data_IF_682023849853
#
_entry.id   IF_682023849853
#
_cell.length_a   1.000
_cell.length_b   1.000
_cell.length_c   1.000
_cell.angle_alpha   90.00
_cell.angle_beta   90.00
_cell.angle_gamma   90.00
#
_symmetry.space_group_name_H-M   'P 1'
#
loop_
_entity.id
_entity.type
_entity.pdbx_description
1 polymer ?
#
# COMPACT_ATOMS: atom_id res chain seq x y z
N UNK A 1 -2.33 -17.92 4.28
CA UNK A 1 -2.36 -16.84 4.36
C UNK A 1 -2.21 -15.45 5.19
N UNK A 2 -0.87 -15.26 5.51
CA UNK A 2 -0.39 -13.97 6.48
C UNK A 2 -1.36 -12.85 5.90
N UNK A 3 -1.07 -11.65 7.38
CA UNK A 3 -1.25 -10.78 7.20
C UNK A 3 -0.27 -9.63 5.98
N UNK A 4 -0.87 -9.21 5.30
CA UNK A 4 0.18 -8.10 4.00
C UNK A 4 0.82 -9.19 2.68
N UNK A 5 -0.39 -10.53 2.49
CA UNK A 5 -0.07 -11.27 1.61
C UNK A 5 -0.88 -10.41 0.21
N UNK A 6 -0.05 -10.29 -0.62
CA UNK A 6 -0.51 -9.74 -1.59
C UNK A 6 -1.48 -11.08 -2.58
N UNK A 7 -2.56 -10.97 -3.28
CA UNK A 7 -3.63 -11.73 -3.21
C UNK A 7 -2.86 -12.00 -5.01
N UNK A 8 -2.73 -13.32 -5.40
CA UNK A 8 -2.68 -13.93 -6.50
C UNK A 8 -3.57 -15.13 -7.04
N UNK A 9 -3.74 -15.05 -8.45
CA UNK A 9 -4.85 -16.11 -9.01
C UNK A 9 -4.42 -17.37 -8.80
N UNK A 10 -3.02 -18.05 -7.84
CA UNK A 10 -2.53 -18.98 -7.11
C UNK A 10 -3.56 -19.46 -6.04
N UNK A 11 -3.66 -18.60 -5.35
CA UNK A 11 -4.33 -18.28 -3.84
C UNK A 11 -5.56 -18.32 -3.50
N UNK A 12 -6.17 -18.63 -5.08
CA UNK A 12 -7.90 -18.16 -5.14
C UNK A 12 -8.28 -19.77 -5.45
N UNK A 13 -9.42 -20.05 -4.45
CA UNK A 13 -10.44 -21.53 -4.91
C UNK A 13 -11.35 -20.90 -4.88
N UNK A 14 -12.19 -21.56 -6.00
CA UNK A 14 -13.74 -21.47 -5.79
C UNK A 14 -14.32 -22.48 -5.09
N UNK A 15 -15.19 -22.25 -4.36
CA UNK A 15 -15.65 -22.93 -3.32
C UNK A 15 -16.83 -22.47 -3.77
N UNK A 16 -17.86 -23.98 -3.66
CA UNK A 16 -19.70 -23.86 -3.57
C UNK A 16 -19.50 -24.00 -1.87
N UNK A 17 -20.29 -22.78 -1.73
CA UNK A 17 -20.49 -22.27 -0.45
C UNK A 17 -21.59 -21.68 -0.24
N UNK A 18 -23.09 -21.78 0.85
CA UNK A 18 -23.89 -20.90 1.17
C UNK A 18 -23.24 -19.94 1.81
N UNK A 19 -22.38 -19.53 2.06
CA UNK A 19 -21.72 -18.43 2.60
C UNK A 19 -21.42 -17.37 1.51
N UNK A 20 -22.04 -16.18 2.12
CA UNK A 20 -21.50 -14.71 1.28
C UNK A 20 -20.32 -14.49 0.60
N UNK A 21 -19.31 -14.48 -0.20
CA UNK A 21 -18.80 -14.32 -0.74
C UNK A 21 -18.17 -13.36 -2.02
N UNK A 22 -16.92 -12.96 -2.18
CA UNK A 22 -16.37 -12.84 -3.78
C UNK A 22 -16.42 -13.63 -4.87
N UNK A 23 -17.41 -13.60 -6.00
CA UNK A 23 -17.76 -14.60 -7.03
C UNK A 23 -16.97 -14.27 -7.78
N UNK A 24 -16.44 -13.31 -8.32
CA UNK A 24 -14.89 -12.68 -9.18
C UNK A 24 -13.87 -12.43 -8.62
N UNK A 25 -12.64 -13.80 -8.92
CA UNK A 25 -11.58 -13.82 -8.26
C UNK A 25 -10.91 -12.30 -9.08
N UNK A 26 -11.03 -12.05 -10.23
CA UNK A 26 -10.89 -10.71 -10.68
C UNK A 26 -10.79 -8.89 -10.09
N UNK A 27 -11.53 -9.57 -8.93
CA UNK A 27 -12.23 -8.16 -8.49
C UNK A 27 -10.97 -8.02 -6.89
N UNK A 28 -10.12 -9.09 -7.01
CA UNK A 28 -9.51 -8.96 -5.30
C UNK A 28 -7.73 -9.23 -5.86
N UNK A 29 -7.70 -10.00 -6.72
CA UNK A 29 -6.23 -10.15 -7.44
C UNK A 29 -5.57 -8.85 -7.05
N UNK A 30 -4.53 -8.89 -6.73
CA UNK A 30 -3.50 -6.99 -6.55
C UNK A 30 -3.67 -6.47 -5.12
N UNK A 31 -4.87 -7.17 -4.66
CA UNK A 31 -5.17 -6.83 -3.16
C UNK A 31 -4.28 -7.35 -1.95
N UNK A 32 -4.34 -6.93 -1.08
CA UNK A 32 -3.25 -6.98 -0.22
C UNK A 32 -3.89 -7.22 1.41
N UNK A 33 -4.20 -8.60 1.94
CA UNK A 33 -4.36 -9.42 3.33
C UNK A 33 -4.22 -7.88 4.57
N UNK A 34 -5.37 -7.68 4.96
CA UNK A 34 -5.21 -6.84 6.37
C UNK A 34 -5.29 -7.36 7.20
N UNK A 35 -5.27 -9.12 7.30
CA UNK A 35 -5.21 -10.15 8.63
C UNK A 35 -4.79 -11.18 8.28
N UNK A 36 -4.17 -12.18 9.00
CA UNK A 36 -4.33 -13.50 8.83
C UNK A 36 -5.44 -14.01 8.44
N UNK A 37 -5.65 -14.67 7.26
CA UNK A 37 -6.82 -15.44 6.85
C UNK A 37 -6.15 -16.75 6.48
N UNK A 38 -6.64 -18.06 7.07
CA UNK A 38 -7.12 -19.62 7.62
C UNK A 38 -7.47 -19.81 5.95
N UNK A 39 -7.29 -21.24 5.62
CA UNK A 39 -7.97 -22.16 4.61
C UNK A 39 -9.43 -22.35 4.34
N UNK A 40 -9.96 -22.44 3.41
CA UNK A 40 -11.56 -22.27 3.44
C UNK A 40 -12.41 -21.16 4.23
N UNK A 41 -11.72 -20.43 4.60
CA UNK A 41 -12.45 -19.08 4.98
C UNK A 41 -12.68 -18.20 3.64
N UNK A 42 -13.93 -17.92 2.81
CA UNK A 42 -15.08 -17.16 2.15
C UNK A 42 -13.74 -15.30 2.42
N UNK A 43 -13.30 -15.40 0.98
CA UNK A 43 -12.52 -14.06 1.14
C UNK A 43 -13.73 -12.96 0.51
N UNK A 44 -13.98 -11.74 1.64
CA UNK A 44 -14.35 -10.43 1.78
C UNK A 44 -13.33 -9.31 1.25
N UNK A 45 -13.97 -8.45 0.78
CA UNK A 45 -13.17 -6.83 0.45
C UNK A 45 -12.90 -6.17 1.24
N UNK A 46 -13.79 -6.45 2.85
CA UNK A 46 -13.34 -5.77 3.95
C UNK A 46 -12.34 -6.65 4.70
N UNK A 47 -11.43 -7.48 4.50
CA UNK A 47 -10.49 -8.02 4.59
C UNK A 47 -9.35 -7.73 4.17
N UNK A 48 -9.39 -7.33 2.31
CA UNK A 48 -8.46 -6.54 1.85
C UNK A 48 -8.18 -5.18 1.66
N UNK A 49 -7.17 -4.67 1.12
CA UNK A 49 -6.90 -3.53 0.89
C UNK A 49 -5.38 -3.10 -0.20
N UNK A 50 -5.50 -2.06 -0.55
CA UNK A 50 -4.90 -1.75 -1.77
C UNK A 50 -3.15 -2.18 -1.06
N UNK A 51 -2.32 -2.72 -2.07
CA UNK A 51 -1.11 -2.91 -1.62
C UNK A 51 -0.30 -1.38 -0.88
N UNK A 52 0.18 -2.24 0.22
CA UNK A 52 1.35 -1.16 1.06
C UNK A 52 2.50 -0.99 0.25
N UNK A 53 2.53 0.11 -0.53
CA UNK A 53 4.30 0.28 -1.57
C UNK A 53 4.95 0.71 -0.47
N UNK A 54 4.77 1.62 0.49
CA UNK A 54 5.57 2.39 1.48
C UNK A 54 5.39 1.32 3.09
N UNK A 55 6.65 0.72 3.74
CA UNK A 55 6.00 0.58 5.12
C UNK A 55 6.81 1.72 5.83
N UNK A 56 6.11 1.76 7.34
CA UNK A 56 6.68 2.39 8.43
C UNK A 56 8.10 2.51 8.54
N UNK A 57 9.12 3.38 8.91
CA UNK A 57 10.12 3.34 8.81
C UNK A 57 11.38 3.38 7.77
N UNK A 58 10.40 2.88 6.58
CA UNK A 58 11.40 2.61 5.24
C UNK A 58 11.85 4.24 5.08
N UNK A 59 13.15 4.02 4.54
CA UNK A 59 14.07 5.04 3.80
C UNK A 59 13.51 4.83 2.26
N UNK A 60 13.07 6.39 1.62
CA UNK A 60 12.19 6.51 0.27
C UNK A 60 12.24 7.67 -0.41
N UNK A 61 12.97 7.61 -1.10
CA UNK A 61 13.26 9.22 -2.24
C UNK A 61 11.18 9.94 -2.22
N UNK A 62 11.58 11.28 -1.98
CA UNK A 62 10.48 12.48 -1.76
C UNK A 62 11.35 13.21 -2.38
N UNK A 63 10.35 13.45 -3.72
CA UNK A 63 10.38 14.36 -4.89
C UNK A 63 9.83 15.92 -4.45
N UNK A 64 10.20 16.93 -4.63
CA UNK A 64 9.60 18.42 -4.20
C UNK A 64 9.97 18.75 -5.84
N UNK A 65 8.42 19.37 -6.04
CA UNK A 65 8.56 19.80 -7.50
C UNK A 65 7.48 21.36 -7.45
N UNK A 66 8.63 22.66 -7.60
CA UNK A 66 8.20 23.79 -7.81
C UNK A 66 8.17 24.64 -9.26
N UNK A 67 7.48 24.15 -9.86
CA UNK A 67 7.41 25.25 -11.18
C UNK A 67 8.53 24.14 -12.24
N UNK A 68 9.68 24.65 -13.07
CA UNK A 68 10.72 23.80 -13.46
C UNK A 68 11.90 23.18 -12.48
N UNK A 69 11.60 23.72 -11.10
CA UNK A 69 12.47 22.85 -9.88
C UNK A 69 12.23 21.51 -9.54
N UNK A 70 13.46 20.62 -9.30
CA UNK A 70 12.55 19.49 -9.06
C UNK A 70 13.45 18.96 -8.11
N UNK A 71 13.60 18.98 -7.06
CA UNK A 71 14.60 18.10 -5.48
C UNK A 71 14.29 16.89 -5.33
N UNK A 72 15.18 16.01 -5.37
CA UNK A 72 15.08 14.79 -4.33
C UNK A 72 16.03 14.63 -3.21
N UNK A 73 15.19 14.18 -2.48
CA UNK A 73 16.00 13.77 -1.00
C UNK A 73 15.43 12.49 -0.37
N UNK A 74 16.56 11.43 0.59
CA UNK A 74 15.68 10.72 0.79
C UNK A 74 15.15 11.22 2.49
N UNK A 75 13.59 10.21 2.80
CA UNK A 75 13.18 10.99 3.51
C UNK A 75 12.43 9.20 4.75
N UNK A 76 12.67 9.32 6.11
CA UNK A 76 11.73 8.22 6.34
C UNK A 76 10.59 8.29 6.30
N UNK A 77 9.89 7.03 6.39
CA UNK A 77 8.19 7.09 6.67
C UNK A 77 7.67 6.67 7.52
N UNK A 78 7.11 7.33 8.09
CA UNK A 78 6.62 7.53 9.48
C UNK A 78 5.36 6.54 9.61
N UNK A 79 4.27 6.24 8.87
CA UNK A 79 3.55 5.41 8.44
C UNK A 79 3.48 4.42 7.06
N UNK A 80 3.19 3.29 6.69
CA UNK A 80 2.31 2.68 5.87
C UNK A 80 1.65 3.26 5.19
N UNK A 81 1.99 2.93 3.48
CA UNK A 81 0.78 3.96 2.91
C UNK A 81 0.47 2.81 1.23
N UNK A 82 -0.32 2.91 0.88
CA UNK A 82 -0.31 2.60 -0.69
C UNK A 82 -0.72 3.71 -1.51
N UNK A 83 -0.70 3.22 -3.27
CA UNK A 83 -0.82 4.43 -3.76
C UNK A 83 -1.92 5.52 -3.82
N UNK A 84 -1.56 6.34 -3.86
CA UNK A 84 -2.48 7.88 -3.68
C UNK A 84 -2.75 8.33 -2.04
N UNK A 85 -1.98 7.42 -1.09
CA UNK A 85 -2.21 7.81 -0.08
C UNK A 85 -1.15 9.32 0.60
N UNK A 86 -1.75 9.90 1.23
CA UNK A 86 -1.58 10.97 2.48
C UNK A 86 -0.60 10.58 3.08
N UNK A 87 0.86 10.29 3.19
CA UNK A 87 1.90 10.21 4.78
C UNK A 87 2.88 11.09 4.93
N UNK A 88 3.10 11.13 6.17
CA UNK A 88 4.14 11.59 6.79
C UNK A 88 5.43 10.83 6.54
N UNK A 89 6.34 11.79 6.31
CA UNK A 89 7.77 11.73 6.18
C UNK A 89 9.00 12.24 6.68
N UNK A 90 10.18 11.96 7.62
CA UNK A 90 10.76 12.84 7.90
C UNK A 90 11.64 12.87 6.78
N UNK A 91 12.35 14.23 6.79
CA UNK A 91 13.62 14.31 5.69
C UNK A 91 15.13 14.19 7.02
N UNK A 92 15.63 12.97 6.19
CA UNK A 92 16.76 12.65 6.76
C UNK A 92 17.68 13.40 7.06
N UNK A 93 18.23 14.49 6.18
CA UNK A 93 19.08 15.56 5.95
C UNK A 93 18.63 16.98 7.16
N UNK A 94 17.48 17.39 6.81
CA UNK A 94 16.75 18.59 7.46
C UNK A 94 16.28 17.90 9.16
N UNK A 95 15.60 17.02 9.52
CA UNK A 95 14.66 16.20 10.36
C UNK A 95 13.17 16.84 10.51
N UNK A 96 13.05 17.65 9.18
CA UNK A 96 11.72 17.82 9.12
C UNK A 96 10.81 17.49 8.43
N UNK A 97 9.39 17.41 9.41
CA UNK A 97 8.58 16.37 9.38
C UNK A 97 7.63 17.03 7.81
N UNK A 98 7.32 16.37 6.78
CA UNK A 98 7.04 16.44 5.27
C UNK A 98 5.40 15.80 5.00
N UNK A 99 4.54 16.31 4.59
CA UNK A 99 2.96 15.09 3.96
C UNK A 99 3.37 15.46 2.42
N UNK A 100 3.54 13.99 1.87
CA UNK A 100 3.76 13.76 0.63
C UNK A 100 2.86 12.15 0.16
N UNK A 101 2.47 12.43 -0.88
CA UNK A 101 1.70 11.36 -1.51
C UNK A 101 2.49 10.83 -2.09
N UNK A 102 1.96 9.19 -1.98
CA UNK A 102 2.57 7.83 -2.27
C UNK A 102 2.18 7.53 -3.70
N UNK A 103 3.25 7.71 -4.75
CA UNK A 103 3.12 7.31 -5.99
C UNK A 103 3.44 5.72 -6.61
N UNK A 104 2.58 5.89 -7.86
CA UNK A 104 2.68 4.03 -7.66
C UNK A 104 3.69 3.35 -7.79
N UNK A 105 4.83 4.12 -8.29
CA UNK A 105 5.90 3.62 -8.31
C UNK A 105 6.95 3.65 -6.83
N UNK A 106 6.15 3.92 -5.84
CA UNK A 106 6.30 3.67 -4.49
C UNK A 106 6.94 4.65 -3.87
N UNK A 107 7.62 5.69 -4.94
CA UNK A 107 8.19 7.31 -4.47
C UNK A 107 7.46 8.31 -3.83
N UNK A 108 7.62 8.62 -3.27
CA UNK A 108 6.84 10.19 -2.75
C UNK A 108 6.96 11.50 -3.35
N UNK A 109 5.71 12.13 -3.51
CA UNK A 109 5.80 14.06 -3.80
C UNK A 109 4.99 14.47 -2.91
N UNK A 110 6.36 15.57 -2.73
CA UNK A 110 5.80 16.66 -1.42
C UNK A 110 4.77 17.14 -1.81
N UNK A 111 3.37 17.67 -1.24
CA UNK A 111 2.60 18.23 -1.15
C UNK A 111 3.45 19.74 -0.61
N UNK A 112 2.84 20.87 -1.72
CA UNK A 112 4.05 21.98 -1.42
C UNK A 112 3.06 23.49 -0.03
#
# INVERSE_FOLDING_TARGET
MPAGTVLTAADLRAADSDRPGISDPSQIIGLQTRITIYEGRPLQASLLQAPKLIARNQIVQVTFQRGPLRIVTEARTLSDGAAGDLVRVMNLESRSTISATVQPDGSLLALN
#
